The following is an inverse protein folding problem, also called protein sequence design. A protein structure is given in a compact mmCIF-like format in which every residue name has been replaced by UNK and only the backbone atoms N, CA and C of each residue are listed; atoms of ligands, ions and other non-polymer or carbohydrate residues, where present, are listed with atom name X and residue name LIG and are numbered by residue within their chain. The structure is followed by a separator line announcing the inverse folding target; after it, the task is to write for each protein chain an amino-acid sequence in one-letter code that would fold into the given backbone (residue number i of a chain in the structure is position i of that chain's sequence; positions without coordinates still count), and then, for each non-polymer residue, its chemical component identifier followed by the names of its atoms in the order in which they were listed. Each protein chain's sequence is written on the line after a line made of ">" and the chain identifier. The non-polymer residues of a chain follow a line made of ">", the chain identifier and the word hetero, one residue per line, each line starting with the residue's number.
data_IF_579238681434
#
_entry.id   IF_579238681434
#
_cell.length_a   1.000
_cell.length_b   1.000
_cell.length_c   1.000
_cell.angle_alpha   90.00
_cell.angle_beta   90.00
_cell.angle_gamma   90.00
#
_symmetry.space_group_name_H-M   'P 1'
#
loop_
_entity.id
_entity.type
_entity.pdbx_description
1 polymer ?
#
# COMPACT_ATOMS: atom_id res chain seq x y z
N UNK A 1 5.27 -59.23 -9.65
CA UNK A 1 4.71 -57.83 -9.72
C UNK A 1 5.49 -56.95 -9.15
N UNK A 2 5.76 -55.66 -9.75
CA UNK A 2 6.41 -54.74 -9.51
C UNK A 2 5.48 -53.65 -8.98
N UNK A 3 5.05 -53.23 -7.82
CA UNK A 3 4.63 -52.09 -7.30
C UNK A 3 5.41 -50.56 -7.65
N UNK A 4 4.70 -50.15 -8.72
CA UNK A 4 5.43 -48.57 -8.73
C UNK A 4 5.08 -47.96 -7.84
N UNK A 5 5.78 -47.29 -6.71
CA UNK A 5 5.84 -46.26 -5.48
C UNK A 5 5.53 -45.23 -6.41
N UNK A 6 3.79 -44.39 -6.48
CA UNK A 6 3.66 -43.54 -6.72
C UNK A 6 4.75 -42.23 -5.94
N UNK A 7 5.68 -41.68 -6.59
CA UNK A 7 6.90 -40.61 -5.85
C UNK A 7 5.40 -39.59 -6.18
N UNK A 8 5.14 -38.94 -4.97
CA UNK A 8 4.26 -37.06 -4.93
C UNK A 8 5.53 -36.76 -4.67
N UNK A 9 5.77 -35.69 -6.14
CA UNK A 9 6.17 -34.90 -6.35
C UNK A 9 5.62 -33.56 -5.91
N UNK A 10 6.41 -32.96 -4.66
CA UNK A 10 6.32 -31.85 -4.20
C UNK A 10 6.00 -30.36 -5.25
N UNK A 11 4.53 -30.33 -5.67
CA UNK A 11 3.81 -29.30 -5.74
C UNK A 11 5.04 -28.11 -5.87
N UNK A 12 5.53 -27.88 -6.41
CA UNK A 12 6.87 -26.79 -6.96
C UNK A 12 5.66 -25.75 -6.72
N UNK A 13 5.90 -24.72 -5.12
CA UNK A 13 5.09 -24.17 -4.78
C UNK A 13 6.19 -22.62 -5.92
N UNK A 14 5.70 -21.63 -7.13
CA UNK A 14 6.38 -21.13 -7.67
C UNK A 14 7.46 -20.16 -6.29
N UNK A 15 8.60 -20.38 -6.64
CA UNK A 15 9.14 -19.15 -5.75
C UNK A 15 9.10 -17.66 -6.36
N UNK A 16 8.00 -17.28 -5.41
CA UNK A 16 7.42 -16.08 -5.51
C UNK A 16 8.40 -15.05 -4.44
N UNK A 17 10.01 -15.53 -4.91
CA UNK A 17 10.80 -14.78 -4.28
C UNK A 17 10.78 -12.95 -4.65
N UNK A 18 11.08 -12.30 -3.83
CA UNK A 18 10.66 -10.81 -3.24
C UNK A 18 9.87 -9.74 -4.15
N UNK A 19 9.84 -10.45 -5.77
CA UNK A 19 9.02 -9.40 -6.74
C UNK A 19 7.48 -9.26 -5.97
N UNK A 20 6.32 -10.58 -5.70
CA UNK A 20 5.31 -10.11 -5.74
C UNK A 20 5.30 -9.12 -4.48
N UNK A 21 6.32 -8.95 -3.54
CA UNK A 21 6.33 -8.27 -2.61
C UNK A 21 6.64 -6.46 -3.18
N UNK A 22 7.78 -6.48 -3.69
CA UNK A 22 7.97 -5.50 -4.34
C UNK A 22 6.67 -4.74 -5.02
N UNK A 23 6.41 -5.70 -6.25
CA UNK A 23 5.13 -5.05 -6.99
C UNK A 23 3.77 -4.42 -5.70
N UNK A 24 3.50 -5.71 -4.85
CA UNK A 24 2.73 -4.90 -3.74
C UNK A 24 2.89 -3.54 -3.15
N UNK A 25 4.23 -3.72 -2.20
CA UNK A 25 5.06 -2.20 -2.39
C UNK A 25 4.54 -1.07 -3.10
N UNK A 26 4.99 -1.22 -4.55
CA UNK A 26 4.57 -0.31 -5.16
C UNK A 26 3.52 0.05 -5.45
N UNK A 27 2.61 -0.79 -6.03
CA UNK A 27 1.26 -0.23 -5.84
C UNK A 27 0.60 0.48 -4.55
N UNK A 28 1.12 -0.53 -3.12
CA UNK A 28 0.50 0.22 -2.34
C UNK A 28 1.00 2.14 -1.98
N UNK A 29 1.93 2.27 -2.33
CA UNK A 29 2.74 3.78 -2.54
C UNK A 29 2.10 4.40 -3.69
N UNK A 30 1.67 3.81 -4.84
CA UNK A 30 1.01 4.69 -5.73
C UNK A 30 -0.42 4.97 -5.38
N UNK A 31 -0.68 4.03 -4.72
CA UNK A 31 -2.72 4.70 -3.82
C UNK A 31 -2.10 5.42 -3.12
N UNK A 32 -1.15 5.79 -1.90
CA UNK A 32 -0.50 6.65 -1.20
C UNK A 32 -0.22 8.20 -1.81
N UNK A 33 0.16 8.12 -2.91
CA UNK A 33 0.60 9.05 -3.79
C UNK A 33 -0.68 9.90 -4.65
N UNK A 34 -1.60 8.93 -4.85
CA UNK A 34 -2.93 9.32 -5.62
C UNK A 34 -4.20 9.53 -4.08
N UNK A 35 -3.91 9.66 -3.29
CA UNK A 35 -4.75 9.69 -2.35
C UNK A 35 -5.01 11.44 -1.98
N UNK A 36 -4.41 11.94 -2.14
CA UNK A 36 -4.44 13.39 -2.51
C UNK A 36 -4.60 13.87 -1.08
N UNK A 37 -4.04 12.89 0.06
CA UNK A 37 -4.07 13.91 1.82
C UNK A 37 -4.90 12.87 2.25
N UNK A 38 -5.64 12.12 1.57
CA UNK A 38 -6.74 11.03 2.82
C UNK A 38 -5.93 10.38 3.35
N UNK A 39 -7.12 9.92 4.21
CA UNK A 39 -6.54 8.86 5.16
C UNK A 39 -7.09 7.25 4.12
N UNK A 40 -6.33 6.90 4.39
CA UNK A 40 -6.82 5.20 3.94
C UNK A 40 -6.35 4.16 4.78
N UNK A 41 -7.82 3.27 5.17
CA UNK A 41 -7.37 2.54 6.21
C UNK A 41 -6.96 1.30 5.52
N UNK A 42 -6.09 0.21 6.43
CA UNK A 42 -5.56 -0.91 5.99
C UNK A 42 -6.66 -2.29 5.46
N UNK A 43 -7.84 -1.80 5.85
CA UNK A 43 -9.14 -2.57 4.67
C UNK A 43 -9.26 -2.17 3.53
N UNK A 44 -9.28 -0.89 2.75
CA UNK A 44 -9.22 -0.29 1.83
C UNK A 44 -7.72 -0.36 0.96
N UNK A 45 -6.62 -0.66 1.39
CA UNK A 45 -5.69 -1.07 0.94
C UNK A 45 -6.11 -2.36 0.71
N UNK A 46 -6.28 -3.50 1.39
CA UNK A 46 -6.52 -5.03 1.32
C UNK A 46 -7.84 -5.12 -0.18
N UNK A 47 -8.70 -4.12 -0.05
CA UNK A 47 -9.50 -4.29 -1.13
C UNK A 47 -9.13 -3.64 -2.55
N UNK A 48 -8.24 -2.45 -2.38
CA UNK A 48 -7.91 -2.17 -3.84
C UNK A 48 -6.97 -3.14 -4.05
N UNK A 49 -5.83 -3.79 -3.27
CA UNK A 49 -5.14 -4.84 -4.08
C UNK A 49 -5.60 -5.93 -4.29
N UNK A 50 -6.83 -6.59 -3.55
CA UNK A 50 -7.45 -7.71 -4.53
C UNK A 50 -7.92 -7.23 -6.11
N UNK A 51 -8.57 -5.79 -5.64
CA UNK A 51 -8.93 -5.02 -7.22
C UNK A 51 -7.99 -5.20 -8.03
N UNK A 52 -7.25 -4.97 -8.03
CA UNK A 52 -5.80 -4.85 -8.68
C UNK A 52 -5.47 -6.61 -8.83
N UNK A 53 -6.15 -7.40 -8.70
CA UNK A 53 -5.97 -8.92 -9.07
C UNK A 53 -4.61 -9.53 -8.43
N UNK A 54 -3.66 -8.57 -7.18
CA UNK A 54 -3.47 -9.50 -6.12
C UNK A 54 -3.61 -10.85 -5.96
N UNK A 55 -3.19 -12.02 -5.63
CA UNK A 55 -3.85 -12.91 -4.57
C UNK A 55 -3.66 -12.89 -3.58
N UNK A 56 -5.39 -13.48 -2.68
CA UNK A 56 -5.77 -12.95 -1.52
C UNK A 56 -4.20 -13.53 -0.40
N UNK A 57 -3.46 -14.23 -0.71
CA UNK A 57 -2.53 -14.68 0.41
C UNK A 57 -1.39 -13.96 0.73
N UNK A 58 -0.57 -13.36 -0.80
CA UNK A 58 -0.09 -11.68 -0.56
C UNK A 58 -1.00 -10.47 -0.03
N UNK A 59 -1.77 -10.27 -0.23
CA UNK A 59 -2.46 -9.24 0.19
C UNK A 59 -2.56 -9.43 2.04
N UNK A 60 -2.97 -10.44 2.22
CA UNK A 60 -3.38 -10.74 3.72
C UNK A 60 -2.25 -10.82 4.24
N UNK A 61 -1.59 -11.70 3.45
CA UNK A 61 0.43 -11.38 4.85
C UNK A 61 1.41 -10.54 3.78
N UNK A 62 0.82 -9.60 3.06
CA UNK A 62 1.61 -8.67 2.63
C UNK A 62 1.81 -7.11 2.93
N UNK A 63 -0.08 -6.77 3.15
CA UNK A 63 -0.14 -5.47 3.04
C UNK A 63 -0.62 -4.60 4.19
N UNK A 64 -0.19 -5.46 5.42
CA UNK A 64 0.21 -4.98 6.64
C UNK A 64 1.57 -4.56 6.74
N UNK A 65 2.75 -5.40 6.46
CA UNK A 65 3.99 -5.78 6.61
C UNK A 65 4.48 -4.48 5.51
N UNK A 66 4.24 -4.42 4.68
CA UNK A 66 4.33 -3.15 3.61
C UNK A 66 4.23 -2.13 4.32
N UNK A 67 3.11 -1.92 4.76
CA UNK A 67 2.52 -0.36 5.51
C UNK A 67 3.40 0.11 6.80
N UNK A 68 3.65 -1.03 7.68
CA UNK A 68 4.57 -0.72 8.39
C UNK A 68 5.91 -0.55 8.08
N UNK A 69 6.49 -1.03 6.77
CA UNK A 69 8.14 -0.56 6.22
C UNK A 69 7.65 0.82 5.50
N UNK A 70 6.56 0.69 5.31
CA UNK A 70 6.15 2.52 4.46
C UNK A 70 6.56 3.34 5.44
N UNK A 71 5.85 3.26 7.12
CA UNK A 71 5.57 3.69 8.06
C UNK A 71 7.31 3.93 9.01
N UNK A 72 7.79 3.13 8.67
CA UNK A 72 9.00 2.98 9.12
C UNK A 72 10.49 4.11 8.63
N UNK A 73 9.80 3.84 7.10
CA UNK A 73 11.05 4.71 6.31
C UNK A 73 10.20 6.06 5.86
N UNK A 74 8.52 6.34 6.75
CA UNK A 74 8.55 8.03 7.24
C UNK A 74 7.80 8.52 5.65
N UNK A 75 7.25 7.28 4.74
CA UNK A 75 6.32 7.64 3.52
C UNK A 75 5.24 8.06 4.11
N UNK A 76 4.75 7.01 5.25
CA UNK A 76 3.06 7.41 5.74
C UNK A 76 3.38 7.51 7.12
N UNK A 77 2.52 8.53 7.54
CA UNK A 77 2.16 8.30 8.78
C UNK A 77 0.77 7.18 9.32
N UNK A 78 0.94 6.59 10.63
CA UNK A 78 0.15 5.55 10.71
C UNK A 78 -0.47 6.16 12.15
N UNK A 79 -1.94 6.30 11.79
CA UNK A 79 -2.63 6.75 13.47
C UNK A 79 -3.67 5.96 13.54
N UNK A 80 -4.00 5.69 14.86
CA UNK A 80 -5.27 4.93 15.16
C UNK A 80 -6.27 6.06 15.48
N UNK A 81 -7.49 5.90 14.88
CA UNK A 81 -8.81 6.86 14.70
C UNK A 81 -10.14 5.78 15.03
N UNK A 82 -10.43 5.73 16.18
CA UNK A 82 -12.27 5.31 15.94
C UNK A 82 -11.95 3.49 16.04
N UNK A 83 -11.36 3.32 16.83
CA UNK A 83 -10.35 1.66 16.78
C UNK A 83 -10.31 1.19 15.36
N UNK A 84 -9.75 1.69 14.55
CA UNK A 84 -9.00 1.22 13.16
C UNK A 84 -7.31 2.24 13.12
N UNK A 85 -7.21 1.50 12.34
CA UNK A 85 -5.87 2.39 11.94
C UNK A 85 -5.91 2.64 10.23
N UNK A 86 -5.42 3.78 10.07
CA UNK A 86 -5.67 4.66 8.76
C UNK A 86 -4.02 5.13 8.72
N UNK A 87 -3.57 5.09 7.24
CA UNK A 87 -2.42 5.90 7.05
C UNK A 87 -2.52 7.09 6.14
N UNK A 88 -1.76 8.48 6.38
CA UNK A 88 -1.91 9.47 5.54
C UNK A 88 -0.44 9.37 5.01
N UNK A 89 -0.60 10.01 3.51
CA UNK A 89 0.49 10.32 2.92
C UNK A 89 1.24 11.29 4.15
N UNK A 90 2.96 10.89 3.83
CA UNK A 90 3.20 12.42 4.89
C UNK A 90 3.43 13.29 3.42
N UNK A 91 3.70 14.65 3.80
CA UNK A 91 3.55 15.62 2.93
C UNK A 91 5.13 15.67 2.57
N UNK A 92 5.83 15.10 1.33
CA UNK A 92 7.29 15.46 0.87
C UNK A 92 6.90 16.99 0.86
N UNK A 93 8.65 17.21 0.81
CA UNK A 93 8.80 18.65 0.60
C UNK A 93 8.19 19.47 -0.74
N UNK A 94 8.01 18.37 -1.65
CA UNK A 94 7.54 19.18 -2.90
C UNK A 94 6.23 18.92 -2.75
N UNK A 95 5.34 17.94 -2.02
CA UNK A 95 3.95 18.10 -1.91
C UNK A 95 3.89 19.26 -0.96
N UNK A 96 4.19 19.85 -0.30
CA UNK A 96 4.00 20.54 0.69
C UNK A 96 4.21 21.70 0.09
N UNK A 97 5.12 22.45 -1.03
CA UNK A 97 5.34 23.13 -2.21
C UNK A 97 4.10 23.35 -3.41
N UNK A 98 3.94 22.08 -3.76
CA UNK A 98 2.06 22.08 -4.31
C UNK A 98 1.52 22.25 -3.45
N UNK A 99 0.95 21.89 -2.47
CA UNK A 99 -0.05 22.26 -1.63
C UNK A 99 -0.04 23.75 -1.16
N UNK A 100 1.06 24.23 -0.70
CA UNK A 100 1.16 25.85 -0.73
C UNK A 100 0.82 27.05 -2.01
N UNK A 101 1.56 26.25 -3.16
CA UNK A 101 0.89 26.91 -4.46
C UNK A 101 -0.42 26.75 -4.35
N UNK A 102 -1.22 26.06 -4.06
CA UNK A 102 -2.54 26.21 -4.44
C UNK A 102 -2.94 26.78 -3.50
N UNK A 103 -2.80 26.52 -2.45
CA UNK A 103 -3.53 26.96 -1.32
C UNK A 103 -3.34 28.53 -1.15
N UNK A 104 -1.96 28.94 -1.79
CA UNK A 104 -2.06 30.61 -2.28
C UNK A 104 -2.38 31.04 -2.99
N UNK A 105 -2.58 30.15 -4.41
CA UNK A 105 -3.79 30.50 -5.57
C UNK A 105 -5.03 31.08 -5.09
N UNK A 106 -5.53 30.23 -3.40
CA UNK A 106 -6.91 30.69 -3.36
C UNK A 106 -6.73 32.20 -2.40
N UNK A 107 -6.07 32.56 -1.95
CA UNK A 107 -5.79 33.86 -1.33
C UNK A 107 -5.99 35.65 -2.38
N UNK A 108 -5.84 35.02 -3.68
CA UNK A 108 -5.63 36.23 -4.19
C UNK A 108 -7.31 36.96 -5.00
N UNK A 109 -8.18 36.06 -4.66
CA UNK A 109 -9.36 36.86 -5.52
C UNK A 109 -10.79 36.60 -4.13
N UNK A 110 -10.65 37.15 -3.29
CA UNK A 110 -11.69 37.60 -2.22
C UNK A 110 -11.55 38.61 -1.31
N UNK A 111 -11.15 39.97 -1.20
CA UNK A 111 -11.45 41.11 -0.47
C UNK A 111 -11.56 42.18 -1.71
N UNK A 112 -12.32 43.07 -1.96
CA UNK A 112 -13.33 43.74 -1.37
C UNK A 112 -14.49 43.72 -2.07
#
# INVERSE_FOLDING_TARGET
>A
MQTATAQWEPHHTPDLGDEPRAELGAFLQAVIDSSAGRAISTAEFRHRALEAGFGAWAVESGVYRTLLRLHRHGVVERVESRGRTVYWARPSAASEHARRHVEGCTDEQGRL
#
